data_IF_753276863765
#
_entry.id   IF_753276863765
#
_cell.length_a   1.000
_cell.length_b   1.000
_cell.length_c   1.000
_cell.angle_alpha   90.00
_cell.angle_beta   90.00
_cell.angle_gamma   90.00
#
_symmetry.space_group_name_H-M   'P 1'
#
loop_
_entity.id
_entity.type
_entity.pdbx_description
1 polymer ?
#
# COMPACT_ATOMS: atom_id res chain seq x y z
N UNK A 1 0.61 -19.67 7.68
CA UNK A 1 -1.01 -19.56 7.44
C UNK A 1 -1.34 -18.16 7.40
N UNK A 2 -1.69 -17.69 5.94
CA UNK A 2 -1.89 -16.33 6.77
C UNK A 2 -3.35 -15.23 7.15
N UNK A 3 -2.93 -14.50 7.97
CA UNK A 3 -4.21 -13.86 8.54
C UNK A 3 -5.12 -13.45 7.88
N UNK A 4 -4.58 -12.93 6.76
CA UNK A 4 -5.22 -11.93 5.92
C UNK A 4 -5.96 -13.39 4.18
N UNK A 5 -6.88 -13.62 4.65
CA UNK A 5 -7.71 -14.28 3.27
C UNK A 5 -7.95 -13.61 2.26
N UNK A 6 -8.30 -14.02 0.83
CA UNK A 6 -9.12 -13.51 -0.11
C UNK A 6 -10.40 -14.72 -0.57
N UNK A 7 -11.08 -14.31 -0.77
CA UNK A 7 -12.55 -15.48 -1.62
C UNK A 7 -13.04 -14.95 -2.26
N UNK A 8 -12.81 -15.42 -3.53
CA UNK A 8 -13.31 -15.26 -4.67
C UNK A 8 -14.66 -15.67 -4.95
N UNK A 9 -15.97 -14.66 -4.66
CA UNK A 9 -17.07 -14.92 -5.56
C UNK A 9 -17.90 -15.39 -6.79
N UNK A 10 -17.62 -14.23 -7.87
CA UNK A 10 -17.53 -13.98 -8.62
C UNK A 10 -16.86 -13.19 -9.73
N UNK A 11 -16.70 -13.61 -10.84
CA UNK A 11 -16.13 -12.85 -11.63
C UNK A 11 -17.02 -12.54 -13.24
N UNK A 12 -16.70 -10.85 -13.52
CA UNK A 12 -17.56 -10.46 -14.91
C UNK A 12 -16.77 -11.02 -15.78
N UNK A 13 -18.09 -11.78 -16.81
CA UNK A 13 -17.77 -12.51 -17.91
C UNK A 13 -16.90 -11.10 -18.77
N UNK A 14 -17.56 -10.21 -19.09
CA UNK A 14 -17.07 -9.04 -19.56
C UNK A 14 -15.77 -8.55 -19.24
N UNK A 15 -15.76 -7.92 -17.92
CA UNK A 15 -15.05 -6.81 -17.45
C UNK A 15 -13.57 -7.34 -16.30
N UNK A 16 -13.91 -8.72 -16.26
CA UNK A 16 -12.79 -9.09 -15.24
C UNK A 16 -12.71 -8.51 -13.85
N UNK A 17 -14.18 -8.06 -13.68
CA UNK A 17 -14.00 -6.86 -12.14
C UNK A 17 -14.94 -8.28 -11.15
N UNK A 18 -14.07 -8.36 -9.89
CA UNK A 18 -14.27 -9.63 -9.37
C UNK A 18 -14.97 -8.95 -8.08
N UNK A 19 -15.86 -9.61 -8.01
CA UNK A 19 -16.74 -10.13 -6.41
C UNK A 19 -16.35 -10.78 -5.44
N UNK A 20 -15.61 -9.89 -4.06
CA UNK A 20 -14.99 -11.24 -3.29
C UNK A 20 -15.36 -10.50 -1.66
N UNK A 21 -14.25 -11.43 -0.86
CA UNK A 21 -14.63 -11.30 0.67
C UNK A 21 -13.48 -11.14 0.62
N UNK A 22 -12.70 -10.19 1.74
CA UNK A 22 -11.42 -9.98 2.56
C UNK A 22 -11.80 -10.26 3.65
N UNK A 23 -11.15 -11.65 4.52
CA UNK A 23 -11.09 -12.19 5.70
C UNK A 23 -9.97 -11.42 6.46
N UNK A 24 -10.11 -10.48 7.92
CA UNK A 24 -9.22 -10.52 8.26
C UNK A 24 -9.35 -10.84 9.83
N UNK A 25 -8.44 -10.62 10.71
CA UNK A 25 -8.82 -10.88 12.08
C UNK A 25 -9.65 -9.82 12.50
N UNK A 26 -9.84 -8.72 12.25
CA UNK A 26 -10.63 -7.82 12.36
C UNK A 26 -11.94 -7.83 11.74
N UNK A 27 -12.76 -8.67 11.16
CA UNK A 27 -13.78 -9.33 10.27
C UNK A 27 -13.87 -9.49 8.99
N UNK A 28 -15.16 -9.68 8.35
CA UNK A 28 -14.91 -9.98 6.76
C UNK A 28 -15.68 -9.03 5.78
N UNK A 29 -15.00 -8.66 5.07
CA UNK A 29 -15.23 -7.14 4.43
C UNK A 29 -15.78 -7.55 2.76
N UNK A 30 -16.55 -7.03 2.06
CA UNK A 30 -16.91 -7.15 1.13
C UNK A 30 -15.99 -6.30 -0.36
N UNK A 31 -15.70 -6.92 -1.17
CA UNK A 31 -14.78 -6.10 -2.59
C UNK A 31 -15.38 -6.52 -3.47
N UNK A 32 -15.16 -4.76 -4.92
CA UNK A 32 -14.62 -4.20 -4.40
C UNK A 32 -14.85 -3.32 -3.15
N UNK A 33 -13.65 -2.40 -2.45
CA UNK A 33 -13.93 -1.50 -1.74
C UNK A 33 -13.51 -0.11 -1.65
N UNK A 34 -13.76 0.95 -1.27
CA UNK A 34 -12.98 2.11 -0.95
C UNK A 34 -12.06 2.48 0.58
N UNK A 35 -11.02 2.01 0.60
CA UNK A 35 -10.17 2.45 1.85
C UNK A 35 -10.23 4.17 1.76
N UNK A 36 -10.84 4.85 2.91
CA UNK A 36 -10.44 5.87 3.81
C UNK A 36 -9.40 5.84 3.99
N UNK A 37 -8.60 7.27 3.75
CA UNK A 37 -7.40 7.21 4.46
C UNK A 37 -6.85 8.38 5.84
N UNK A 38 -6.32 7.43 6.77
CA UNK A 38 -6.12 8.06 8.32
C UNK A 38 -5.02 8.28 8.19
N UNK A 39 -4.49 9.51 7.89
CA UNK A 39 -2.58 9.03 7.47
C UNK A 39 -2.05 9.78 8.48
N UNK A 40 -2.40 10.20 9.70
CA UNK A 40 -2.03 10.14 11.28
C UNK A 40 -2.84 9.15 12.12
N UNK A 41 -3.60 8.28 11.77
CA UNK A 41 -4.63 7.37 13.13
C UNK A 41 -5.57 8.50 12.89
N UNK A 42 -5.80 9.38 11.71
CA UNK A 42 -7.53 9.74 11.63
C UNK A 42 -7.61 9.90 10.50
N UNK A 43 -9.06 9.56 10.28
CA UNK A 43 -9.58 10.14 8.92
C UNK A 43 -9.89 11.95 8.71
N UNK A 44 -9.23 12.64 8.06
CA UNK A 44 -9.37 13.79 8.81
C UNK A 44 -11.25 14.29 8.28
N UNK A 45 -11.35 15.26 9.46
CA UNK A 45 -12.94 15.77 9.83
C UNK A 45 -14.41 14.00 9.80
N UNK A 46 -13.79 12.96 10.11
CA UNK A 46 -14.61 12.12 10.72
C UNK A 46 -14.15 11.54 12.13
N UNK A 47 -15.41 11.35 12.41
CA UNK A 47 -15.22 10.35 14.15
C UNK A 47 -14.96 8.91 13.65
N UNK A 48 -15.13 7.95 14.35
CA UNK A 48 -14.78 6.04 14.07
C UNK A 48 -16.68 5.88 13.98
N UNK A 49 -16.91 6.53 14.68
CA UNK A 49 -19.10 6.58 14.64
C UNK A 49 -19.13 6.82 13.26
N UNK A 50 -18.85 8.19 12.55
CA UNK A 50 -19.45 8.06 11.07
C UNK A 50 -18.89 7.67 9.81
N UNK A 51 -17.33 7.06 10.21
CA UNK A 51 -17.28 6.18 9.48
C UNK A 51 -17.94 4.69 9.61
N UNK A 52 -18.39 4.43 10.77
CA UNK A 52 -19.23 3.36 10.48
C UNK A 52 -20.49 3.62 10.17
N UNK A 53 -20.94 4.49 10.39
CA UNK A 53 -22.26 5.02 9.61
C UNK A 53 -22.42 5.04 8.03
N UNK A 54 -21.17 5.44 7.48
CA UNK A 54 -20.81 5.54 6.22
C UNK A 54 -20.85 3.86 5.08
N UNK A 55 -20.70 3.32 6.38
CA UNK A 55 -20.21 1.72 5.79
C UNK A 55 -18.39 1.60 5.72
N UNK A 56 -17.77 2.17 5.70
CA UNK A 56 -16.11 2.52 6.21
C UNK A 56 -16.23 0.81 6.39
N UNK A 57 -15.11 0.08 5.64
CA UNK A 57 -14.83 -1.14 5.66
C UNK A 57 -13.33 -1.47 6.49
N UNK A 58 -12.49 -1.12 5.44
CA UNK A 58 -11.31 -0.68 6.37
C UNK A 58 -10.62 0.41 5.85
N UNK A 59 -9.65 0.73 7.03
CA UNK A 59 -9.17 2.12 6.57
C UNK A 59 -7.85 1.85 6.55
N UNK A 60 -7.37 2.88 5.66
CA UNK A 60 -5.42 3.06 5.34
C UNK A 60 -4.98 3.90 6.12
N UNK A 61 -3.92 3.75 6.76
CA UNK A 61 -2.81 4.58 7.35
C UNK A 61 -1.57 4.42 6.72
N UNK A 62 -0.81 5.70 7.47
CA UNK A 62 0.45 5.96 6.83
C UNK A 62 1.49 5.87 7.45
N UNK A 63 2.18 4.69 7.06
CA UNK A 63 3.67 4.02 7.80
C UNK A 63 4.42 5.14 8.13
N UNK A 64 4.72 6.26 6.82
CA UNK A 64 5.73 7.56 7.12
C UNK A 64 5.35 8.32 7.58
N UNK A 65 4.35 8.92 8.26
CA UNK A 65 3.45 9.49 8.83
C UNK A 65 3.81 9.04 10.39
N UNK A 66 2.84 8.22 10.74
CA UNK A 66 3.24 7.51 11.89
C UNK A 66 4.65 7.31 12.55
N UNK A 67 5.38 6.92 11.87
CA UNK A 67 6.66 6.50 12.18
C UNK A 67 7.48 8.14 12.71
N UNK A 68 6.87 9.16 11.80
CA UNK A 68 7.24 10.36 12.36
C UNK A 68 6.72 11.24 13.38
N UNK A 69 5.48 10.71 13.53
CA UNK A 69 4.49 11.56 14.35
C UNK A 69 3.28 10.85 14.28
N UNK A 70 2.59 10.34 16.19
CA UNK A 70 3.66 10.20 17.12
C UNK A 70 4.59 9.29 17.42
N UNK A 71 4.88 8.41 15.91
CA UNK A 71 6.22 7.44 16.48
C UNK A 71 5.23 6.01 16.99
N UNK A 72 6.13 4.95 16.34
CA UNK A 72 5.25 4.06 16.42
C UNK A 72 5.19 3.24 17.79
N UNK A 73 6.04 3.51 18.38
CA UNK A 73 6.78 3.53 19.77
C UNK A 73 5.47 3.70 20.74
N UNK A 74 4.80 4.69 20.32
CA UNK A 74 3.59 5.05 21.48
C UNK A 74 2.75 4.51 20.82
N UNK A 75 1.80 4.57 19.56
CA UNK A 75 1.01 3.34 18.73
C UNK A 75 0.84 2.39 19.64
N UNK A 76 2.19 1.78 19.16
CA UNK A 76 2.74 -0.09 20.09
C UNK A 76 2.01 0.00 21.60
N UNK A 77 2.38 1.01 22.73
CA UNK A 77 2.02 1.28 23.83
C UNK A 77 0.33 1.23 24.13
N UNK A 78 0.14 2.12 23.22
CA UNK A 78 -1.27 2.42 23.03
C UNK A 78 -2.03 1.12 22.62
N UNK A 79 -1.65 -0.10 22.06
CA UNK A 79 -2.03 -1.39 21.63
C UNK A 79 -2.62 -1.38 20.31
N UNK A 80 -1.94 -0.63 19.67
CA UNK A 80 -1.76 -0.83 18.17
C UNK A 80 -3.06 0.50 17.68
N UNK A 81 -2.89 0.38 16.24
CA UNK A 81 -3.86 1.41 15.56
C UNK A 81 -4.96 0.98 15.93
N UNK A 82 -5.77 0.00 16.28
CA UNK A 82 -7.11 -0.16 16.26
C UNK A 82 -7.41 0.42 17.38
N UNK A 83 -6.71 -0.26 18.93
CA UNK A 83 -7.01 0.78 19.70
C UNK A 83 -6.78 2.50 19.96
N UNK A 84 -5.37 2.38 19.50
CA UNK A 84 -5.57 3.92 18.88
C UNK A 84 -6.22 5.13 18.52
N UNK A 85 -6.77 4.38 17.65
CA UNK A 85 -8.11 5.05 16.65
C UNK A 85 -9.57 4.85 17.21
N UNK A 86 -9.67 4.22 18.02
CA UNK A 86 -11.08 3.45 18.52
C UNK A 86 -11.89 2.79 17.51
N UNK A 87 -11.23 1.98 16.35
CA UNK A 87 -12.17 1.52 15.07
C UNK A 87 -11.43 0.38 14.99
N UNK A 88 -12.28 -0.62 15.11
CA UNK A 88 -12.65 -2.20 15.60
C UNK A 88 -12.13 -3.37 14.10
N UNK A 89 -12.78 -2.50 12.61
CA UNK A 89 -12.86 -2.87 11.38
C UNK A 89 -11.10 -2.90 10.95
N UNK A 90 -11.30 -3.46 9.82
CA UNK A 90 -9.92 -3.74 9.02
C UNK A 90 -9.10 -2.41 8.65
N UNK A 91 -7.89 -2.66 8.74
CA UNK A 91 -6.89 -1.90 8.55
C UNK A 91 -5.81 -2.60 7.78
N UNK A 92 -5.27 -1.35 7.31
CA UNK A 92 -4.08 -1.42 6.14
C UNK A 92 -3.15 -0.48 6.38
N UNK A 93 -1.60 -0.80 6.74
CA UNK A 93 -1.06 0.43 6.28
C UNK A 93 -0.33 0.53 5.24
N UNK A 94 0.70 1.63 4.81
CA UNK A 94 0.93 1.50 3.77
C UNK A 94 2.60 1.48 3.68
N UNK A 95 3.40 0.94 2.61
CA UNK A 95 4.54 0.84 3.07
C UNK A 95 5.70 2.09 3.69
N UNK A 96 5.26 3.18 2.95
CA UNK A 96 5.99 4.46 3.67
C UNK A 96 6.59 4.81 2.38
N UNK A 97 7.03 4.06 1.45
CA UNK A 97 7.76 4.32 -0.04
C UNK A 97 7.33 5.88 -0.71
N UNK A 98 6.11 5.39 -1.34
CA UNK A 98 5.55 6.82 -1.70
C UNK A 98 5.79 8.11 -1.39
N UNK A 99 5.85 8.25 0.13
CA UNK A 99 5.73 9.29 1.31
C UNK A 99 7.23 10.11 1.11
N UNK A 100 8.14 9.03 1.05
CA UNK A 100 9.70 9.29 1.07
C UNK A 100 9.85 9.65 -0.07
N UNK A 101 9.18 9.17 -1.15
CA UNK A 101 9.50 9.64 -2.66
C UNK A 101 8.79 11.33 -2.77
N UNK A 102 7.63 11.19 -2.37
CA UNK A 102 7.20 12.85 -2.50
C UNK A 102 7.25 13.63 -1.56
N UNK A 103 7.58 13.37 0.01
CA UNK A 103 7.81 14.53 0.58
C UNK A 103 9.03 14.60 1.28
N UNK A 104 10.01 13.46 0.62
CA UNK A 104 11.55 13.83 1.19
C UNK A 104 12.16 14.90 0.10
N UNK A 105 12.03 15.85 0.49
CA UNK A 105 13.44 16.86 0.13
C UNK A 105 14.95 15.98 0.32
N UNK A 106 15.78 16.29 -0.68
CA UNK A 106 17.02 15.39 -0.02
C UNK A 106 17.03 13.91 -0.42
N UNK A 107 16.75 13.06 -0.64
CA UNK A 107 16.55 11.63 -0.48
C UNK A 107 17.54 10.90 -1.08
N UNK A 108 18.21 9.94 -0.91
CA UNK A 108 19.19 9.19 -1.17
C UNK A 108 19.03 7.79 -1.04
N UNK A 109 18.47 7.20 -1.97
CA UNK A 109 17.81 5.38 -2.59
C UNK A 109 19.21 4.73 -2.04
N UNK A 110 19.40 3.71 -1.82
CA UNK A 110 20.66 2.77 -1.87
C UNK A 110 19.85 1.65 -1.53
N UNK A 111 20.38 0.55 -1.92
CA UNK A 111 19.93 -1.18 -1.41
C UNK A 111 19.48 -1.32 -0.07
N UNK A 112 20.51 -0.82 1.00
CA UNK A 112 20.21 -0.79 1.95
C UNK A 112 19.10 -0.14 2.85
N UNK A 113 18.30 0.70 1.63
CA UNK A 113 16.86 1.45 2.20
C UNK A 113 17.21 2.64 1.77
N UNK A 114 16.28 3.98 2.25
CA UNK A 114 16.39 5.35 1.95
C UNK A 114 16.61 6.35 2.79
N UNK A 115 17.41 7.06 2.93
CA UNK A 115 17.96 8.59 3.71
C UNK A 115 16.94 9.95 3.47
N UNK A 116 16.32 10.36 4.31
CA UNK A 116 15.81 11.28 3.64
C UNK A 116 15.52 12.42 5.46
N UNK A 117 15.06 13.61 4.59
CA UNK A 117 14.79 14.62 5.49
C UNK A 117 13.62 14.71 6.06
N UNK A 118 12.87 14.49 7.16
CA UNK A 118 11.78 14.56 8.39
C UNK A 118 11.02 16.22 7.40
N UNK A 119 9.92 15.94 6.59
CA UNK A 119 9.09 17.21 6.24
C UNK A 119 8.64 17.79 8.02
N UNK A 120 8.79 17.19 9.23
CA UNK A 120 8.11 17.91 10.25
C UNK A 120 9.73 19.27 10.86
N UNK A 121 10.91 18.52 10.54
CA UNK A 121 11.76 19.20 11.45
C UNK A 121 13.17 19.19 11.23
N UNK A 122 12.79 18.91 9.87
CA UNK A 122 14.27 18.71 8.88
C UNK A 122 14.99 17.70 9.35
N UNK A 123 14.98 16.86 10.44
CA UNK A 123 16.16 15.60 10.87
C UNK A 123 16.33 14.61 9.88
N UNK A 124 17.53 14.21 9.86
CA UNK A 124 18.11 13.25 9.02
C UNK A 124 17.80 12.00 9.42
N UNK A 125 16.43 11.24 8.37
CA UNK A 125 15.97 9.84 8.71
C UNK A 125 16.13 8.69 8.04
N UNK A 126 16.37 7.70 8.23
CA UNK A 126 16.74 6.71 7.31
C UNK A 126 15.90 5.51 7.51
N UNK A 127 15.28 5.02 6.43
CA UNK A 127 14.31 3.90 6.53
C UNK A 127 14.20 2.69 5.44
N UNK A 128 14.28 1.58 5.95
CA UNK A 128 14.74 0.22 5.07
C UNK A 128 14.02 -0.87 5.37
N UNK A 129 13.61 -1.63 4.58
CA UNK A 129 12.60 -2.67 4.28
C UNK A 129 12.55 -3.63 6.01
N UNK A 130 13.64 -3.66 6.70
CA UNK A 130 13.52 -4.04 8.11
C UNK A 130 12.83 -3.12 8.90
N UNK A 131 13.15 -1.57 9.18
CA UNK A 131 12.70 -0.65 9.96
C UNK A 131 10.76 -0.34 9.63
N UNK A 132 10.70 -0.12 8.11
CA UNK A 132 9.62 -0.39 7.58
C UNK A 132 8.56 -1.34 7.93
N UNK A 133 9.19 -2.72 8.26
CA UNK A 133 8.42 -3.76 8.20
C UNK A 133 8.18 -3.67 10.30
N UNK A 134 9.00 -3.53 11.08
CA UNK A 134 9.06 -3.21 12.58
C UNK A 134 7.94 -2.29 13.13
N UNK A 135 7.76 -1.34 12.25
CA UNK A 135 7.02 0.40 12.11
C UNK A 135 5.43 -0.80 12.25
N UNK A 136 5.41 -1.56 10.68
CA UNK A 136 3.98 -1.73 10.96
C UNK A 136 3.65 -2.65 11.73
N UNK A 137 4.51 -3.07 11.93
CA UNK A 137 4.04 -5.07 13.20
C UNK A 137 3.92 -3.49 14.44
N UNK A 138 4.65 -2.80 15.29
CA UNK A 138 3.92 -2.03 16.34
C UNK A 138 2.75 -0.83 15.79
N UNK A 139 2.65 -0.65 14.71
CA UNK A 139 1.29 -0.20 14.44
C UNK A 139 -0.08 -0.94 14.55
N UNK A 140 0.17 -2.14 13.91
CA UNK A 140 -0.39 -3.72 14.31
C UNK A 140 -1.67 -3.68 13.84
N UNK A 141 -1.62 -2.76 12.11
CA UNK A 141 -2.71 -3.19 11.00
C UNK A 141 -2.86 -4.65 10.60
N UNK A 142 -3.75 -4.69 10.03
CA UNK A 142 -4.46 -6.34 9.60
C UNK A 142 -3.41 -6.38 8.42
N UNK A 143 -3.28 -5.72 7.69
CA UNK A 143 -2.64 -5.36 6.68
C UNK A 143 -1.21 -4.52 6.82
N UNK A 144 -0.40 -5.20 6.40
CA UNK A 144 1.39 -4.29 6.23
C UNK A 144 1.80 -4.25 4.60
N UNK A 145 2.18 -3.15 3.77
CA UNK A 145 2.51 -3.69 2.28
C UNK A 145 3.92 -3.68 2.72
N UNK A 146 4.35 -4.54 1.85
CA UNK A 146 6.03 -4.21 1.46
C UNK A 146 6.63 -3.17 1.18
N UNK A 147 8.16 -2.72 2.01
CA UNK A 147 8.44 -1.55 1.42
C UNK A 147 8.78 -1.23 0.04
N UNK A 148 8.81 -0.56 -1.19
CA UNK A 148 9.05 -0.07 -2.42
C UNK A 148 9.41 0.91 -2.42
N UNK A 149 10.03 1.32 -3.81
CA UNK A 149 10.51 2.41 -4.74
C UNK A 149 9.62 3.06 -5.69
N UNK A 150 8.46 3.74 -5.35
CA UNK A 150 7.98 4.24 -6.35
C UNK A 150 9.01 5.00 -7.36
N UNK A 151 8.39 4.57 -8.43
CA UNK A 151 9.19 5.02 -9.98
C UNK A 151 8.40 6.08 -10.41
N UNK A 152 9.27 7.34 -10.66
CA UNK A 152 8.15 8.42 -10.90
C UNK A 152 7.78 8.55 -12.52
N UNK A 153 7.29 9.54 -13.05
CA UNK A 153 6.87 9.91 -14.87
C UNK A 153 6.98 10.79 -14.95
N UNK A 154 7.80 11.07 -15.96
CA UNK A 154 8.52 9.77 -17.06
C UNK A 154 9.78 9.11 -16.11
N UNK A 155 10.08 8.11 -16.44
CA UNK A 155 11.45 7.32 -16.41
C UNK A 155 12.01 6.60 -17.40
N UNK A 156 13.07 6.47 -17.62
CA UNK A 156 13.76 6.05 -18.30
C UNK A 156 14.13 4.18 -18.23
N UNK A 157 14.34 3.52 -19.05
CA UNK A 157 13.73 1.83 -19.30
C UNK A 157 14.81 1.31 -18.10
N UNK A 158 15.82 1.81 -18.21
CA UNK A 158 16.84 0.92 -17.40
C UNK A 158 16.92 1.47 -15.65
N UNK A 159 16.50 3.04 -15.16
CA UNK A 159 16.76 3.24 -14.07
C UNK A 159 15.30 2.44 -13.42
N UNK A 160 14.26 2.08 -14.15
CA UNK A 160 13.06 1.79 -14.04
C UNK A 160 12.79 0.25 -13.72
N UNK A 161 13.89 -0.65 -14.30
CA UNK A 161 14.34 -1.76 -14.41
C UNK A 161 14.73 -2.30 -12.88
N UNK A 162 15.60 -1.03 -12.89
CA UNK A 162 16.90 -1.44 -11.30
C UNK A 162 15.96 -1.21 -10.25
N UNK A 163 15.18 -0.11 -10.78
CA UNK A 163 14.02 0.39 -8.71
C UNK A 163 13.23 -0.91 -8.78
N UNK A 164 12.27 -1.72 -10.01
CA UNK A 164 11.64 -2.62 -10.10
C UNK A 164 12.43 -4.00 -9.00
N UNK A 165 13.64 -4.35 -9.51
CA UNK A 165 14.49 -5.21 -9.21
C UNK A 165 15.08 -5.23 -7.72
N UNK A 166 15.02 -3.60 -7.18
CA UNK A 166 15.62 -3.53 -5.65
C UNK A 166 14.39 -3.78 -5.18
N UNK A 167 12.75 -2.59 -5.91
CA UNK A 167 11.46 -3.15 -4.92
C UNK A 167 11.66 -4.96 -4.53
N UNK A 168 11.78 -5.68 -5.72
CA UNK A 168 11.41 -7.11 -5.27
C UNK A 168 12.75 -8.11 -4.09
N UNK A 169 13.50 -6.98 -4.25
CA UNK A 169 14.66 -7.46 -3.05
C UNK A 169 14.46 -7.30 -1.74
N UNK A 170 13.50 -5.87 -1.62
CA UNK A 170 13.38 -5.11 -0.59
C UNK A 170 11.56 -5.98 -0.11
N UNK A 171 11.22 -6.32 -1.12
CA UNK A 171 9.93 -7.20 -0.69
C UNK A 171 10.02 -8.64 0.00
N UNK A 172 11.25 -8.73 -0.14
CA UNK A 172 11.67 -10.60 0.38
C UNK A 172 12.37 -10.14 1.28
N UNK A 173 13.17 -9.36 1.87
CA UNK A 173 13.88 -8.62 3.40
C UNK A 173 12.62 -8.38 4.46
N UNK A 174 11.77 -7.67 3.78
CA UNK A 174 10.39 -7.30 4.25
C UNK A 174 9.79 -8.95 4.73
N UNK A 175 9.55 -9.69 3.68
CA UNK A 175 8.97 -11.22 4.43
C UNK A 175 9.67 -11.88 5.62
N UNK A 176 10.96 -11.53 5.24
CA UNK A 176 11.93 -12.49 5.91
C UNK A 176 11.68 -12.41 7.51
N UNK A 177 11.57 -10.92 8.05
CA UNK A 177 11.74 -10.47 8.97
C UNK A 177 9.91 -10.54 9.57
N UNK A 178 9.30 -10.09 8.82
CA UNK A 178 7.95 -10.44 9.35
C UNK A 178 7.95 -11.21 10.42
N UNK A 179 6.66 -11.02 11.45
CA UNK A 179 7.08 -12.26 12.22
C UNK A 179 5.38 -12.34 13.13
N UNK A 180 4.68 -10.84 12.69
CA UNK A 180 3.27 -11.25 13.35
C UNK A 180 2.08 -11.98 12.85
N UNK A 181 1.63 -13.10 13.90
CA UNK A 181 0.92 -13.94 13.11
C UNK A 181 -0.40 -13.33 12.69
N UNK A 182 -1.04 -12.42 13.65
CA UNK A 182 -2.26 -11.79 13.35
C UNK A 182 -2.04 -10.37 12.35
N UNK A 183 -0.93 -9.76 11.41
CA UNK A 183 -1.22 -9.64 10.01
C UNK A 183 -0.70 -10.21 9.31
N UNK A 184 -1.06 -9.86 8.25
CA UNK A 184 -0.63 -10.50 6.69
C UNK A 184 0.04 -9.14 5.69
N UNK A 185 1.19 -9.58 5.34
CA UNK A 185 2.09 -8.57 4.12
C UNK A 185 1.68 -8.68 3.13
N UNK A 186 1.56 -7.85 2.48
CA UNK A 186 1.26 -7.85 0.74
C UNK A 186 2.48 -7.33 -0.23
N UNK A 187 2.94 -7.57 -1.24
CA UNK A 187 3.82 -7.60 -2.06
C UNK A 187 3.11 -6.19 -2.82
N UNK A 188 4.39 -4.95 -3.55
CA UNK A 188 3.96 -4.31 -4.53
C UNK A 188 4.34 -4.39 -5.72
N UNK A 189 3.28 -4.42 -6.78
CA UNK A 189 4.17 -4.67 -8.30
C UNK A 189 4.32 -3.07 -8.56
N UNK A 190 5.68 -2.91 -9.23
CA UNK A 190 6.23 -2.10 -9.38
C UNK A 190 6.82 -2.17 -11.10
N UNK A 191 7.19 -1.77 -11.79
CA UNK A 191 7.53 -1.29 -13.23
C UNK A 191 7.60 -0.38 -13.75
N UNK A 192 6.93 0.86 -13.17
CA UNK A 192 6.63 2.20 -14.36
C UNK A 192 5.58 1.62 -15.60
N UNK A 193 5.87 2.20 -16.32
CA UNK A 193 4.68 2.20 -17.71
C UNK A 193 5.46 1.10 -18.59
N UNK A 194 5.88 0.19 -18.07
CA UNK A 194 6.60 -0.72 -19.27
C UNK A 194 5.86 -2.03 -18.78
N UNK A 195 5.51 -2.21 -19.62
CA UNK A 195 4.33 -3.65 -19.20
C UNK A 195 5.11 -5.06 -18.70
N UNK A 196 6.74 -4.99 -19.67
CA UNK A 196 7.32 -6.24 -19.33
C UNK A 196 8.13 -6.32 -17.86
N UNK A 197 8.38 -4.66 -17.61
CA UNK A 197 8.66 -4.56 -16.42
C UNK A 197 7.46 -4.80 -14.71
N UNK A 198 6.59 -4.92 -15.40
CA UNK A 198 5.02 -4.90 -14.72
C UNK A 198 4.88 -6.44 -14.30
N UNK A 199 5.15 -7.45 -16.02
CA UNK A 199 5.37 -8.75 -15.46
C UNK A 199 6.16 -9.18 -15.22
N UNK A 200 7.75 -9.10 -15.05
CA UNK A 200 8.41 -9.67 -14.16
C UNK A 200 8.60 -8.93 -12.52
N UNK A 201 8.23 -8.40 -12.36
CA UNK A 201 7.49 -7.65 -11.53
C UNK A 201 6.55 -8.66 -10.62
N UNK A 202 5.59 -8.92 -10.92
CA UNK A 202 4.12 -9.13 -10.83
C UNK A 202 4.68 -11.22 -10.21
N UNK A 203 5.53 -11.74 -11.60
CA UNK A 203 5.70 -13.21 -11.43
C UNK A 203 7.26 -13.04 -10.40
N UNK A 204 7.89 -12.36 -9.91
CA UNK A 204 9.03 -12.35 -8.56
C UNK A 204 8.04 -12.43 -7.37
N UNK A 205 6.87 -11.57 -7.52
CA UNK A 205 6.52 -11.37 -6.04
C UNK A 205 5.14 -12.23 -5.99
N UNK A 206 4.96 -13.17 -7.18
CA UNK A 206 3.74 -14.43 -6.80
C UNK A 206 4.59 -15.86 -6.55
N UNK A 207 5.72 -15.60 -6.18
CA UNK A 207 6.40 -17.15 -6.14
C UNK A 207 7.15 -16.38 -4.49
N UNK A 208 6.50 -15.49 -4.13
CA UNK A 208 7.15 -14.97 -2.58
C UNK A 208 6.13 -16.00 -1.84
N UNK A 209 5.02 -15.91 -1.84
CA UNK A 209 3.67 -16.31 -1.18
C UNK A 209 2.88 -14.68 -0.37
N UNK A 210 3.16 -13.99 -0.91
CA UNK A 210 2.17 -12.93 -0.05
C UNK A 210 0.97 -13.74 -0.21
N UNK A 211 0.51 -12.62 0.66
CA UNK A 211 -1.26 -12.91 1.22
C UNK A 211 -2.18 -11.84 0.45
N UNK A 212 -1.91 -11.05 -0.01
CA UNK A 212 -2.10 -10.13 -1.56
C UNK A 212 -1.08 -9.46 -2.32
N UNK A 213 -1.69 -8.58 -2.78
CA UNK A 213 -0.61 -7.45 -3.63
C UNK A 213 -1.04 -6.41 -3.86
N UNK A 214 -0.38 -5.30 -3.90
CA UNK A 214 -0.67 -3.88 -4.30
C UNK A 214 -0.27 -3.62 -5.23
N UNK A 215 -1.07 -2.68 -6.61
CA UNK A 215 -0.49 -2.22 -7.71
C UNK A 215 0.26 -0.70 -7.65
N UNK A 216 1.36 -0.61 -7.30
CA UNK A 216 1.72 0.71 -7.71
C UNK A 216 2.57 0.97 -8.63
N UNK A 217 3.26 2.22 -8.10
CA UNK A 217 3.31 3.38 -8.99
C UNK A 217 2.47 3.83 -10.75
N UNK A 218 1.01 3.65 -10.52
CA UNK A 218 0.45 4.13 -10.76
C UNK A 218 -0.13 5.60 -10.72
N UNK A 219 -1.02 6.19 -11.24
CA UNK A 219 -0.91 7.76 -10.82
C UNK A 219 -0.07 8.64 -10.32
N UNK A 220 0.84 8.94 -10.98
CA UNK A 220 2.18 9.97 -10.79
C UNK A 220 2.69 10.45 -12.16
N UNK A 221 1.40 11.12 -13.01
CA UNK A 221 1.64 11.75 -13.82
C UNK A 221 1.08 11.26 -15.19
N UNK A 222 1.46 10.34 -15.47
CA UNK A 222 0.79 9.42 -16.49
C UNK A 222 -0.35 9.81 -17.21
N UNK A 223 -1.05 9.55 -18.21
CA UNK A 223 -2.05 10.15 -18.92
C UNK A 223 -2.96 8.55 -18.48
N UNK A 224 -4.32 8.74 -18.11
CA UNK A 224 -5.98 8.00 -17.87
C UNK A 224 -5.23 7.16 -18.74
N UNK A 225 -5.30 7.14 -20.42
CA UNK A 225 -5.56 6.04 -21.04
C UNK A 225 -4.23 4.70 -20.79
N UNK A 226 -3.08 5.74 -20.68
CA UNK A 226 -1.78 4.69 -20.15
C UNK A 226 -2.17 4.08 -18.99
N UNK A 227 -2.42 4.77 -18.04
CA UNK A 227 -3.03 4.08 -16.68
C UNK A 227 -3.73 2.80 -16.71
N UNK A 228 -4.91 3.10 -17.76
CA UNK A 228 -5.67 1.77 -17.57
C UNK A 228 -4.93 0.79 -18.15
N UNK A 229 -4.47 1.51 -19.07
CA UNK A 229 -3.82 0.08 -20.41
C UNK A 229 -2.30 -0.65 -19.14
N UNK A 230 -2.09 -0.11 -18.80
CA UNK A 230 -1.04 -1.00 -17.70
C UNK A 230 -1.32 -1.34 -16.47
N UNK A 231 -2.60 -1.06 -16.01
CA UNK A 231 -3.22 -1.58 -15.13
C UNK A 231 -4.08 -3.25 -15.47
N UNK A 232 -4.46 -2.84 -16.79
CA UNK A 232 -4.87 -4.39 -17.27
C UNK A 232 -4.20 -5.01 -17.56
N UNK A 233 -2.80 -5.35 -18.35
CA UNK A 233 -1.80 -5.62 -18.75
C UNK A 233 -1.10 -6.49 -17.28
N UNK A 234 -0.68 -5.49 -16.04
CA UNK A 234 -0.35 -5.78 -15.15
C UNK A 234 -0.90 -7.02 -13.86
N UNK A 235 -2.61 -6.56 -14.10
CA UNK A 235 -3.84 -7.71 -13.60
C UNK A 235 -3.78 -9.00 -14.35
N UNK A 236 -3.41 -9.09 -15.44
CA UNK A 236 -2.89 -10.40 -16.37
C UNK A 236 -2.29 -11.65 -15.22
N UNK A 237 -1.37 -10.72 -14.71
CA UNK A 237 -0.32 -11.50 -14.26
C UNK A 237 -0.08 -12.02 -12.90
N UNK A 238 -1.12 -11.33 -12.31
CA UNK A 238 -1.55 -11.51 -10.96
C UNK A 238 -2.92 -12.86 -10.74
N UNK A 239 -2.50 -13.48 -9.49
CA UNK A 239 -3.25 -14.40 -9.10
C UNK A 239 -4.62 -13.93 -8.86
N UNK A 240 -5.72 -14.82 -9.24
CA UNK A 240 -6.62 -13.97 -9.24
C UNK A 240 -7.64 -14.82 -7.66
N UNK A 241 -7.10 -15.69 -6.89
CA UNK A 241 -7.52 -15.71 -5.56
C UNK A 241 -7.07 -15.27 -4.51
N UNK A 242 -6.54 -14.74 -5.29
CA UNK A 242 -5.64 -12.80 -3.58
C UNK A 242 -6.35 -11.86 -3.98
N UNK A 243 -5.79 -11.19 -2.56
CA UNK A 243 -6.62 -9.71 -2.65
C UNK A 243 -5.47 -9.03 -3.91
N UNK A 244 -6.08 -7.97 -4.15
CA UNK A 244 -5.56 -7.00 -5.26
C UNK A 244 -5.96 -5.39 -4.64
N UNK A 245 -4.86 -4.60 -4.15
CA UNK A 245 -5.25 -3.18 -4.01
C UNK A 245 -4.75 -2.19 -4.97
N UNK A 246 -5.00 -1.59 -5.38
CA UNK A 246 -4.68 -0.47 -6.31
C UNK A 246 -4.43 1.03 -5.52
N UNK A 247 -2.89 1.17 -5.29
CA UNK A 247 -2.48 2.46 -4.60
C UNK A 247 -2.80 3.72 -5.60
N UNK A 248 -2.84 4.35 -4.70
CA UNK A 248 -2.90 5.84 -4.90
C UNK A 248 -4.29 6.81 -6.18
N UNK A 249 -5.13 5.49 -5.89
CA UNK A 249 -6.39 6.32 -7.01
C UNK A 249 -6.60 7.44 -7.34
N UNK A 250 -6.92 8.17 -5.95
CA UNK A 250 -7.96 8.63 -5.82
C UNK A 250 -7.70 10.13 -6.26
N UNK A 251 -6.70 10.70 -6.68
CA UNK A 251 -6.30 11.81 -7.27
C UNK A 251 -6.73 11.81 -8.56
N UNK A 252 -6.80 10.43 -9.31
CA UNK A 252 -6.73 10.64 -10.71
C UNK A 252 -8.45 9.76 -11.02
N UNK A 253 -9.32 9.76 -10.16
CA UNK A 253 -10.53 9.42 -10.25
C UNK A 253 -11.58 10.48 -10.48
N UNK A 254 -12.35 10.86 -11.63
CA UNK A 254 -13.54 11.95 -11.13
C UNK A 254 -14.03 12.13 -10.22
N UNK A 255 -14.08 13.09 -9.63
CA UNK A 255 -14.69 13.10 -8.35
C UNK A 255 -16.12 14.17 -8.30
N UNK A 256 -17.32 13.54 -7.51
CA UNK A 256 -17.99 14.84 -7.54
C UNK A 256 -17.80 16.44 -7.21
N UNK A 257 -16.57 16.52 -6.02
CA UNK A 257 -15.73 17.45 -5.87
C UNK A 257 -14.89 18.45 -7.18
N UNK A 258 -14.71 17.75 -8.25
CA UNK A 258 -14.25 18.38 -9.19
C UNK A 258 -14.91 18.80 -10.47
N UNK A 259 -16.44 18.30 -10.56
CA UNK A 259 -17.46 18.86 -10.87
C UNK A 259 -17.85 20.66 -10.45
N UNK A 260 -17.63 20.68 -9.34
CA UNK A 260 -18.57 21.75 -8.96
C UNK A 260 -17.22 23.49 -8.59
N UNK A 261 -15.64 22.75 -9.88
CA UNK A 261 -14.46 23.79 -9.80
C UNK A 261 -14.87 24.26 -11.59
N UNK A 262 -15.51 23.70 -12.02
CA UNK A 262 -15.47 24.12 -13.49
C UNK A 262 -16.92 25.21 -13.88
#
# INVERSE_FOLDING_TARGET
MHAVTYELIKECSRSGARLGKLHTPHGTFDTPMFMPVGTQATVKTLAPEELYAMGSQVILSNTYHLFLRPGHELVKKAGGLHNFMRYDRGMLTDSGGFQVFSLGAMRKIKEEGVTFRSHIDGSKKFLSPEIATEVQEALGADIAMAFDECIPYPADFDYAKESTLRTTRWAKRCLDIHTREDQSMFGIVQGGMYPELRKMSADQLTEMDFAGYGIGGLSVGEPKPLMYDILNQTTEHMPKNKARYLICLLYTSPSPRDRSLS
#
